data_IF_706302349181
#
_entry.id   IF_706302349181
#
_cell.length_a   1.000
_cell.length_b   1.000
_cell.length_c   1.000
_cell.angle_alpha   90.00
_cell.angle_beta   90.00
_cell.angle_gamma   90.00
#
_symmetry.space_group_name_H-M   'P 1'
#
loop_
_entity.id
_entity.type
_entity.pdbx_description
1 polymer ?
#
# COMPACT_ATOMS: atom_id res chain seq x y z
N UNK A 1 -4.37 37.88 3.71
CA UNK A 1 -3.76 38.59 4.56
C UNK A 1 -4.74 38.90 5.86
N UNK A 2 -4.55 38.73 7.17
CA UNK A 2 -5.40 38.79 7.80
C UNK A 2 -5.96 37.67 8.67
N UNK A 3 -4.84 37.08 9.58
CA UNK A 3 -5.87 36.11 10.55
C UNK A 3 -5.48 36.66 11.54
N UNK A 4 -6.70 36.78 12.42
CA UNK A 4 -7.26 37.14 13.99
C UNK A 4 -7.11 35.49 14.15
N UNK A 5 -5.92 35.61 15.22
CA UNK A 5 -5.20 35.11 16.16
C UNK A 5 -5.59 35.41 17.63
N UNK A 6 -6.79 34.99 18.00
CA UNK A 6 -7.19 35.98 19.72
C UNK A 6 -6.21 35.28 20.73
N UNK A 7 -5.14 35.47 21.09
CA UNK A 7 -4.33 35.44 21.92
C UNK A 7 -4.74 35.38 23.31
N UNK A 8 -6.33 35.92 23.91
CA UNK A 8 -6.23 36.42 25.07
C UNK A 8 -6.88 35.36 25.75
N UNK A 9 -7.15 34.17 25.28
CA UNK A 9 -8.18 32.78 26.09
C UNK A 9 -7.10 31.80 26.66
N UNK A 10 -5.90 31.78 26.17
CA UNK A 10 -4.75 30.76 26.58
C UNK A 10 -5.05 30.43 28.16
N UNK A 11 -4.99 31.59 28.82
CA UNK A 11 -4.34 32.07 30.27
C UNK A 11 -5.47 31.40 31.36
N UNK A 12 -6.73 31.55 31.00
CA UNK A 12 -7.80 31.46 31.85
C UNK A 12 -8.47 29.80 31.66
N UNK A 13 -8.40 29.18 31.65
CA UNK A 13 -8.98 27.55 31.21
C UNK A 13 -10.34 27.96 30.86
N UNK A 14 -10.42 28.62 30.35
CA UNK A 14 -12.35 28.25 29.89
C UNK A 14 -12.47 28.17 28.09
N UNK A 15 -12.98 27.67 27.78
CA UNK A 15 -13.78 27.16 26.40
C UNK A 15 -14.57 28.81 25.63
N UNK A 16 -13.74 28.75 24.64
CA UNK A 16 -14.25 29.62 23.46
C UNK A 16 -15.47 28.95 23.11
N UNK A 17 -17.05 29.57 22.90
CA UNK A 17 -17.93 28.98 22.31
C UNK A 17 -18.35 30.46 21.46
N UNK A 18 -18.07 29.89 19.88
CA UNK A 18 -18.21 31.05 18.86
C UNK A 18 -19.88 31.31 18.73
N UNK A 19 -20.43 32.49 19.12
CA UNK A 19 -21.82 32.59 19.18
C UNK A 19 -22.46 32.23 17.24
N UNK A 20 -23.35 31.30 17.55
CA UNK A 20 -24.49 31.24 16.58
C UNK A 20 -25.47 31.95 16.05
N UNK A 21 -24.67 32.56 14.58
CA UNK A 21 -25.55 34.15 14.07
C UNK A 21 -27.23 33.09 13.36
N UNK A 22 -28.24 33.41 13.64
CA UNK A 22 -29.16 32.69 12.88
C UNK A 22 -29.61 33.62 12.08
N UNK A 23 -29.60 33.24 11.07
CA UNK A 23 -30.83 34.21 9.64
C UNK A 23 -30.61 33.06 8.74
N UNK A 24 -32.19 32.41 8.47
CA UNK A 24 -32.18 31.74 7.53
C UNK A 24 -32.41 32.32 5.52
N UNK A 25 -32.82 31.57 4.61
CA UNK A 25 -31.82 32.32 3.50
C UNK A 25 -32.53 32.89 2.71
N UNK A 26 -32.41 33.37 1.41
CA UNK A 26 -32.82 34.18 0.26
C UNK A 26 -32.58 32.93 -1.15
N UNK A 27 -33.43 32.50 -1.65
CA UNK A 27 -33.47 31.57 -2.96
C UNK A 27 -33.66 32.86 -4.13
N UNK A 28 -32.25 32.37 -5.34
CA UNK A 28 -32.86 32.80 -6.63
C UNK A 28 -32.24 32.02 -7.34
N UNK A 29 -32.64 31.63 -8.43
CA UNK A 29 -33.22 30.69 -9.85
C UNK A 29 -32.27 31.52 -10.24
N UNK A 30 -31.90 30.58 -11.33
CA UNK A 30 -31.37 30.38 -13.05
C UNK A 30 -30.65 29.19 -13.44
N UNK A 31 -31.68 28.57 -14.16
CA UNK A 31 -31.25 27.29 -15.41
C UNK A 31 -30.64 27.52 -16.30
N UNK A 32 -29.96 27.22 -17.73
CA UNK A 32 -28.59 26.66 -17.55
C UNK A 32 -28.32 27.07 -19.35
N UNK A 33 -27.38 27.16 -19.64
CA UNK A 33 -26.67 27.13 -20.75
C UNK A 33 -25.47 25.87 -21.60
N UNK A 34 -26.16 25.51 -22.53
CA UNK A 34 -25.24 24.70 -23.65
C UNK A 34 -25.34 25.40 -24.88
N UNK A 35 -25.13 24.76 -26.25
CA UNK A 35 -23.40 24.41 -26.34
C UNK A 35 -22.76 25.32 -27.53
N UNK A 36 -22.05 24.89 -28.12
CA UNK A 36 -21.58 25.31 -29.31
C UNK A 36 -20.60 24.23 -29.39
N UNK A 37 -20.23 23.22 -30.62
CA UNK A 37 -20.36 23.51 -32.06
C UNK A 37 -18.77 24.41 -32.38
N UNK A 38 -18.40 23.99 -33.37
CA UNK A 38 -18.07 22.96 -34.40
C UNK A 38 -16.58 23.29 -34.69
N UNK A 39 -15.59 22.05 -35.40
CA UNK A 39 -14.96 22.20 -36.89
C UNK A 39 -13.97 22.58 -36.65
N UNK A 40 -12.78 21.02 -37.25
CA UNK A 40 -12.26 20.95 -38.57
C UNK A 40 -11.45 21.96 -39.41
N UNK A 41 -10.23 21.66 -39.64
CA UNK A 41 -9.81 20.14 -40.49
C UNK A 41 -8.39 20.51 -40.41
N UNK A 42 -7.69 20.09 -40.88
CA UNK A 42 -6.36 19.50 -41.99
C UNK A 42 -4.88 19.46 -42.33
N UNK A 43 -4.25 18.70 -42.61
CA UNK A 43 -3.07 18.76 -43.65
C UNK A 43 -1.98 19.53 -43.80
N UNK A 44 -1.18 18.32 -44.20
CA UNK A 44 0.58 19.26 -44.41
C UNK A 44 1.54 18.24 -44.59
N UNK A 45 2.17 17.49 -45.27
CA UNK A 45 3.37 16.97 -45.91
C UNK A 45 4.44 17.11 -45.15
N UNK A 46 5.31 15.57 -44.87
CA UNK A 46 6.50 14.98 -45.49
C UNK A 46 7.34 15.82 -46.15
N UNK A 47 8.86 15.48 -45.20
CA UNK A 47 9.95 15.29 -46.20
C UNK A 47 11.05 14.14 -45.32
N UNK A 48 11.30 13.39 -46.73
CA UNK A 48 12.39 12.35 -46.60
C UNK A 48 13.71 13.16 -46.31
N UNK A 49 14.66 12.33 -45.68
CA UNK A 49 15.99 12.19 -46.22
C UNK A 49 16.55 11.10 -45.16
N UNK A 50 17.24 9.95 -45.30
CA UNK A 50 18.35 8.94 -44.87
C UNK A 50 19.58 9.35 -45.68
N UNK A 51 20.73 8.72 -45.50
CA UNK A 51 21.38 7.72 -44.81
C UNK A 51 22.50 8.04 -44.00
N UNK A 52 22.54 7.50 -42.72
CA UNK A 52 23.80 6.70 -42.32
C UNK A 52 23.85 5.46 -41.15
N UNK A 53 25.05 4.46 -41.11
CA UNK A 53 24.79 3.40 -40.83
C UNK A 53 24.71 3.10 -39.57
N UNK A 54 24.31 1.64 -38.75
CA UNK A 54 24.93 0.45 -38.30
C UNK A 54 25.02 0.93 -36.80
N UNK A 55 24.78 0.60 -35.37
CA UNK A 55 24.16 -1.50 -35.61
C UNK A 55 22.98 -1.18 -34.86
N UNK A 56 21.94 -1.06 -35.23
CA UNK A 56 20.61 -1.81 -34.98
C UNK A 56 20.19 -2.71 -34.38
N UNK A 57 21.49 -3.99 -34.35
CA UNK A 57 21.19 -5.26 -34.71
C UNK A 57 21.05 -5.89 -33.26
N UNK A 58 21.68 -5.39 -31.86
CA UNK A 58 21.74 -6.12 -30.63
C UNK A 58 20.40 -5.33 -30.18
N UNK A 59 19.42 -4.18 -30.30
CA UNK A 59 18.49 -3.96 -29.37
C UNK A 59 17.42 -4.73 -30.21
N UNK A 60 17.25 -5.23 -31.51
CA UNK A 60 16.27 -6.13 -31.74
C UNK A 60 16.53 -7.81 -31.02
N UNK A 61 17.84 -8.16 -30.76
CA UNK A 61 17.59 -9.62 -29.96
C UNK A 61 17.00 -9.53 -28.56
N UNK A 62 17.42 -8.00 -27.62
CA UNK A 62 17.29 -7.80 -26.73
C UNK A 62 15.41 -7.52 -26.27
N UNK A 63 14.59 -7.68 -27.25
CA UNK A 63 13.21 -7.39 -27.51
C UNK A 63 12.22 -8.28 -27.66
N UNK A 64 13.02 -9.47 -28.62
CA UNK A 64 12.50 -11.17 -29.06
C UNK A 64 13.02 -11.58 -27.97
N UNK A 65 13.86 -11.69 -26.98
CA UNK A 65 14.45 -12.62 -25.98
C UNK A 65 13.17 -12.61 -24.80
N UNK A 66 12.93 -11.36 -24.91
CA UNK A 66 11.70 -11.14 -23.52
C UNK A 66 10.36 -11.77 -24.06
N UNK A 67 10.37 -12.55 -25.24
CA UNK A 67 8.94 -13.02 -25.55
C UNK A 67 9.18 -14.01 -25.80
N UNK A 68 10.30 -15.04 -25.15
CA UNK A 68 10.52 -16.36 -25.27
C UNK A 68 10.98 -17.35 -23.64
N UNK A 69 10.25 -16.71 -22.40
CA UNK A 69 10.34 -17.12 -21.18
C UNK A 69 9.04 -17.78 -21.86
N UNK A 70 9.14 -19.38 -21.01
CA UNK A 70 7.94 -20.46 -20.99
C UNK A 70 6.93 -19.29 -20.57
N UNK A 71 5.79 -19.92 -21.34
CA UNK A 71 4.43 -19.76 -20.45
C UNK A 71 4.68 -20.11 -19.22
N UNK A 72 4.55 -18.90 -18.23
CA UNK A 72 4.56 -19.05 -16.69
C UNK A 72 3.04 -19.54 -16.62
N UNK A 73 2.84 -20.78 -15.79
CA UNK A 73 1.78 -21.50 -15.39
C UNK A 73 0.60 -20.29 -15.36
N UNK A 74 -0.44 -20.43 -15.89
CA UNK A 74 -2.09 -19.54 -15.63
C UNK A 74 -2.58 -20.31 -14.28
N UNK A 75 -2.75 -19.45 -13.13
CA UNK A 75 -3.46 -19.87 -11.96
C UNK A 75 -4.14 -18.75 -11.73
N UNK A 76 -5.65 -19.30 -10.37
CA UNK A 76 -6.53 -18.33 -10.08
C UNK A 76 -5.75 -18.05 -8.46
N UNK A 77 -5.86 -16.56 -8.37
CA UNK A 77 -5.34 -16.08 -6.90
C UNK A 77 -6.48 -15.41 -6.78
N UNK A 78 -6.61 -15.05 -5.32
CA UNK A 78 -7.59 -14.11 -4.40
C UNK A 78 -6.83 -12.82 -4.21
N UNK A 79 -7.07 -11.78 -4.71
CA UNK A 79 -6.31 -10.55 -4.01
C UNK A 79 -7.04 -9.54 -3.97
N UNK A 80 -6.54 -8.54 -3.21
CA UNK A 80 -6.96 -6.96 -2.64
C UNK A 80 -6.31 -6.08 -3.70
N UNK A 81 -5.38 -6.65 -4.58
CA UNK A 81 -4.49 -5.66 -4.92
C UNK A 81 -4.40 -5.49 -7.11
N UNK A 82 -4.32 -4.47 -7.45
CA UNK A 82 -3.98 -4.51 -8.69
C UNK A 82 -2.83 -5.45 -9.57
N UNK A 83 -2.54 -5.92 -10.55
CA UNK A 83 -1.52 -6.73 -10.42
C UNK A 83 -1.23 -6.29 -12.13
N UNK A 84 0.10 -6.48 -12.52
CA UNK A 84 1.32 -6.44 -11.49
C UNK A 84 1.52 -5.21 -10.72
N UNK A 85 2.24 -6.01 -9.33
CA UNK A 85 2.80 -4.70 -8.59
C UNK A 85 3.83 -4.36 -8.79
N UNK A 86 3.71 -3.22 -9.18
CA UNK A 86 5.38 -2.34 -9.23
C UNK A 86 5.90 -2.04 -8.48
N UNK A 87 7.30 -2.07 -7.85
CA UNK A 87 7.54 -2.09 -6.88
C UNK A 87 8.76 -1.59 -7.16
N UNK A 88 9.09 -0.16 -5.96
CA UNK A 88 10.14 0.79 -6.17
C UNK A 88 10.20 1.32 -7.59
N UNK A 89 8.79 1.74 -7.39
CA UNK A 89 8.69 3.10 -8.59
C UNK A 89 8.50 4.15 -8.07
N UNK A 90 9.27 4.98 -8.52
CA UNK A 90 9.00 6.63 -8.26
C UNK A 90 8.61 7.89 -8.78
N UNK A 91 8.22 6.89 -10.04
CA UNK A 91 7.61 7.79 -11.00
C UNK A 91 6.10 8.34 -10.83
N UNK A 92 5.64 7.75 -9.79
CA UNK A 92 4.07 7.84 -9.69
C UNK A 92 3.36 7.75 -8.41
N UNK A 93 2.57 7.85 -7.56
CA UNK A 93 1.84 8.32 -6.18
C UNK A 93 1.91 6.76 -5.89
N UNK A 94 3.15 6.75 -5.03
CA UNK A 94 2.48 5.18 -4.25
C UNK A 94 1.73 4.85 -3.77
N UNK A 95 0.89 3.52 -3.66
CA UNK A 95 -0.16 3.25 -3.31
C UNK A 95 -0.17 3.07 -1.59
N UNK A 96 0.90 2.82 -1.05
CA UNK A 96 1.24 2.53 0.16
C UNK A 96 1.78 3.82 1.51
N UNK A 97 2.02 4.74 0.59
CA UNK A 97 2.71 5.70 1.35
C UNK A 97 1.57 6.39 2.85
N UNK A 98 2.57 6.98 3.36
CA UNK A 98 1.15 7.86 4.59
C UNK A 98 -0.05 8.47 4.01
N UNK A 99 -1.33 7.49 4.74
CA UNK A 99 -2.55 8.31 4.15
C UNK A 99 -2.84 7.67 3.39
N UNK A 100 -2.82 6.68 2.58
CA UNK A 100 -3.15 5.51 1.56
C UNK A 100 -4.00 4.42 2.79
N UNK A 101 -5.41 4.41 2.28
CA UNK A 101 -5.76 2.97 2.99
C UNK A 101 -5.37 1.74 1.91
N UNK A 102 -5.03 2.01 0.80
CA UNK A 102 -4.62 0.76 0.26
C UNK A 102 -4.08 -0.62 0.66
N UNK A 103 -2.11 -0.54 1.56
CA UNK A 103 -1.69 -0.94 2.04
C UNK A 103 -2.71 -1.71 3.03
N UNK A 104 -3.84 -1.60 3.78
CA UNK A 104 -4.73 -1.78 4.66
C UNK A 104 -5.88 -2.68 4.35
N UNK A 105 -7.03 -1.74 3.34
CA UNK A 105 -8.20 -2.54 2.65
C UNK A 105 -7.56 -3.00 1.50
N UNK A 106 -6.88 -2.27 0.45
CA UNK A 106 -6.72 -2.75 -0.77
C UNK A 106 -8.24 -2.46 -1.71
N UNK A 107 -8.69 -2.71 -2.39
CA UNK A 107 -9.48 -2.84 -3.37
C UNK A 107 -10.73 -3.87 -3.13
N UNK A 108 -11.88 -4.46 -3.37
CA UNK A 108 -12.85 -5.79 -3.32
C UNK A 108 -11.86 -6.76 -3.43
N UNK A 109 -11.72 -7.84 -2.74
CA UNK A 109 -11.21 -9.04 -2.98
C UNK A 109 -11.36 -9.95 -4.12
N UNK A 110 -11.36 -10.11 -4.94
CA UNK A 110 -11.81 -10.30 -6.60
C UNK A 110 -10.74 -11.93 -6.87
N UNK A 111 -11.26 -13.18 -7.37
CA UNK A 111 -10.92 -13.92 -7.93
C UNK A 111 -10.08 -13.82 -9.06
N UNK A 112 -8.86 -14.30 -9.61
CA UNK A 112 -8.21 -13.06 -10.61
C UNK A 112 -7.36 -14.47 -11.25
N UNK A 113 -6.97 -14.61 -12.76
CA UNK A 113 -7.07 -15.49 -13.05
C UNK A 113 -5.54 -14.82 -13.46
N UNK A 114 -3.95 -15.15 -13.75
CA UNK A 114 -2.83 -14.96 -13.88
C UNK A 114 -1.97 -15.33 -14.22
N UNK A 115 -1.07 -14.80 -15.28
CA UNK A 115 0.28 -16.23 -15.15
C UNK A 115 1.15 -15.77 -14.30
N UNK A 116 1.29 -16.31 -13.65
CA UNK A 116 2.71 -16.34 -12.74
C UNK A 116 4.38 -16.63 -13.07
N UNK A 117 4.93 -15.28 -13.69
CA UNK A 117 6.24 -15.52 -13.88
C UNK A 117 7.73 -16.12 -13.16
N UNK A 118 7.65 -17.63 -13.88
CA UNK A 118 8.63 -17.86 -12.86
C UNK A 118 10.47 -17.24 -12.28
N UNK A 119 10.16 -16.46 -13.54
CA UNK A 119 11.56 -15.49 -12.92
C UNK A 119 11.69 -14.58 -12.32
N UNK A 120 10.49 -14.42 -11.16
CA UNK A 120 10.26 -13.48 -10.62
C UNK A 120 9.93 -12.18 -10.78
N UNK A 121 9.28 -11.45 -12.43
CA UNK A 121 8.58 -10.82 -12.82
C UNK A 121 7.60 -10.60 -12.25
N UNK A 122 6.72 -11.21 -11.26
CA UNK A 122 5.49 -10.97 -10.65
C UNK A 122 4.42 -12.05 -11.23
N UNK A 123 3.14 -11.22 -10.79
CA UNK A 123 1.97 -11.58 -11.62
C UNK A 123 1.66 -10.85 -12.28
N UNK A 124 0.52 -11.34 -13.76
CA UNK A 124 -0.12 -10.09 -14.53
C UNK A 124 -1.19 -11.11 -15.33
N UNK A 125 -2.09 -10.16 -14.42
CA UNK A 125 -3.99 -10.64 -14.74
C UNK A 125 -3.84 -10.67 -16.35
N UNK A 126 -5.06 -11.61 -16.20
CA UNK A 126 -5.24 -12.67 -17.75
C UNK A 126 -6.97 -11.72 -17.91
N UNK A 127 -7.63 -12.59 -17.04
CA UNK A 127 -8.93 -12.63 -16.58
C UNK A 127 -9.47 -12.05 -15.16
N UNK A 128 -11.12 -11.48 -15.13
CA UNK A 128 -11.20 -11.43 -13.78
C UNK A 128 -10.65 -10.31 -12.99
N UNK A 129 -9.49 -9.73 -13.37
CA UNK A 129 -8.78 -8.78 -12.33
C UNK A 129 -9.09 -7.25 -12.51
N UNK A 130 -9.06 -6.81 -12.06
CA UNK A 130 -8.70 -5.39 -11.39
C UNK A 130 -8.75 -4.58 -12.60
N UNK A 131 -7.64 -4.81 -13.36
CA UNK A 131 -7.49 -4.06 -14.34
C UNK A 131 -8.56 -3.91 -16.09
N UNK A 132 -9.43 -5.27 -15.38
CA UNK A 132 -10.63 -4.89 -16.85
C UNK A 132 -11.49 -4.38 -16.29
N UNK A 133 -11.40 -4.32 -14.74
CA UNK A 133 -12.42 -2.94 -14.27
C UNK A 133 -11.98 -1.35 -13.93
N UNK A 134 -10.69 -1.26 -14.70
CA UNK A 134 -10.30 0.33 -15.01
C UNK A 134 -9.30 0.39 -14.38
N UNK A 135 -9.21 -0.45 -13.01
CA UNK A 135 -7.90 0.23 -11.98
C UNK A 135 -6.65 -0.12 -12.65
N UNK A 136 -5.53 1.10 -12.33
CA UNK A 136 -3.75 1.27 -12.33
C UNK A 136 -3.05 -0.25 -11.39
N UNK A 137 -2.71 -0.65 -12.12
CA UNK A 137 -1.34 -1.76 -11.54
C UNK A 137 -1.12 -0.91 -9.96
N UNK A 138 -0.75 -1.88 -8.83
CA UNK A 138 -0.14 -1.00 -7.51
C UNK A 138 1.11 -0.90 -7.81
N UNK A 139 1.24 0.13 -7.24
CA UNK A 139 2.56 0.80 -7.45
C UNK A 139 3.16 0.93 -5.91
N UNK A 140 4.03 0.54 -5.10
CA UNK A 140 5.06 0.59 -4.00
C UNK A 140 6.20 1.58 -4.11
N UNK A 141 6.64 2.38 -3.83
CA UNK A 141 7.75 3.16 -3.94
C UNK A 141 9.27 2.31 -2.78
N UNK A 142 10.50 2.73 -3.39
CA UNK A 142 11.31 2.06 -2.69
C UNK A 142 10.98 2.32 -1.18
N UNK A 143 10.54 3.54 -0.41
CA UNK A 143 10.54 3.62 0.74
C UNK A 143 9.49 2.35 1.95
N UNK A 144 8.39 1.90 0.70
CA UNK A 144 7.43 1.30 1.21
C UNK A 144 7.86 -0.14 0.76
N UNK A 145 8.66 -0.51 0.06
CA UNK A 145 9.17 -1.37 -0.18
C UNK A 145 10.21 -2.01 0.68
N UNK A 146 11.02 -1.10 0.85
CA UNK A 146 12.37 -1.69 1.98
C UNK A 146 11.62 -1.42 3.55
N UNK A 147 10.65 -0.53 4.08
CA UNK A 147 10.00 -1.22 5.25
C UNK A 147 9.86 -2.41 5.79
N UNK A 148 9.51 -2.98 4.89
CA UNK A 148 8.37 -4.32 5.07
C UNK A 148 10.23 -5.78 5.07
N UNK A 149 11.38 -5.47 4.29
CA UNK A 149 12.50 -6.43 3.87
C UNK A 149 12.95 -6.79 5.74
N UNK A 150 12.98 -5.85 6.40
CA UNK A 150 13.85 -6.28 7.78
C UNK A 150 12.71 -6.86 8.78
N UNK A 151 11.18 -6.90 8.50
CA UNK A 151 10.40 -7.61 9.07
C UNK A 151 10.20 -8.79 8.75
N UNK A 152 10.65 -9.10 7.33
CA UNK A 152 10.76 -10.50 6.76
C UNK A 152 12.41 -11.35 6.94
N UNK A 153 13.27 -10.71 6.82
CA UNK A 153 14.38 -11.34 7.39
C UNK A 153 14.42 -10.85 8.66
N UNK A 154 13.85 -10.93 9.59
CA UNK A 154 13.84 -11.02 10.78
C UNK A 154 13.56 -12.81 11.49
N UNK A 155 15.10 -12.92 11.81
CA UNK A 155 14.55 -14.64 12.41
C UNK A 155 13.69 -15.32 13.59
N UNK A 156 13.32 -14.16 14.24
CA UNK A 156 12.74 -14.47 15.06
C UNK A 156 12.27 -13.35 16.07
N UNK A 157 10.84 -13.02 16.19
CA UNK A 157 10.23 -11.74 16.39
C UNK A 157 10.42 -11.51 17.90
N UNK A 158 10.89 -11.18 18.83
CA UNK A 158 10.33 -10.60 20.39
C UNK A 158 9.63 -9.41 20.21
N UNK A 159 8.10 -9.54 21.08
CA UNK A 159 7.27 -8.44 21.09
C UNK A 159 7.15 -7.45 22.18
N UNK A 160 7.11 -6.55 22.11
CA UNK A 160 6.93 -5.59 23.23
C UNK A 160 5.57 -4.87 23.14
N UNK A 161 5.23 -4.29 24.14
CA UNK A 161 4.04 -3.05 24.20
C UNK A 161 4.66 -1.81 23.61
N UNK A 162 3.98 -1.46 22.85
CA UNK A 162 4.54 -0.50 22.23
C UNK A 162 4.03 1.09 23.36
N UNK A 163 4.95 1.56 23.78
CA UNK A 163 5.04 2.94 24.88
C UNK A 163 3.44 3.72 24.51
N UNK A 164 2.80 4.11 25.12
CA UNK A 164 1.82 4.82 25.39
C UNK A 164 0.59 4.13 25.26
N UNK A 165 0.68 2.54 24.56
CA UNK A 165 -1.06 2.13 24.23
C UNK A 165 -1.54 1.66 25.12
N UNK A 166 -0.93 0.82 26.44
CA UNK A 166 -1.30 0.17 27.37
C UNK A 166 -2.14 1.32 28.38
N UNK A 167 -2.23 2.29 28.73
CA UNK A 167 -2.78 3.32 29.31
C UNK A 167 -3.40 4.00 28.53
N UNK A 168 -3.41 4.33 27.48
CA UNK A 168 -4.56 5.07 26.79
C UNK A 168 -6.17 4.26 26.30
N UNK A 169 -7.61 4.57 26.35
CA UNK A 169 -8.21 4.10 25.27
C UNK A 169 -7.64 4.33 23.65
N UNK A 170 -7.38 3.68 23.10
CA UNK A 170 -6.71 3.72 21.48
C UNK A 170 -8.35 4.50 20.92
N UNK A 171 -8.50 5.43 20.47
CA UNK A 171 -9.73 6.39 19.57
C UNK A 171 -9.90 5.01 18.12
N UNK A 172 -10.65 4.01 18.29
CA UNK A 172 -9.82 3.10 17.49
C UNK A 172 -10.76 3.56 16.23
N UNK A 173 -12.31 4.27 16.81
CA UNK A 173 -13.34 4.01 15.82
C UNK A 173 -13.29 5.62 15.35
N UNK A 174 -12.80 6.52 15.71
CA UNK A 174 -11.91 6.88 14.76
C UNK A 174 -11.00 7.18 13.85
N UNK A 175 -10.31 6.00 14.27
CA UNK A 175 -9.38 5.31 13.00
C UNK A 175 -10.30 4.62 12.16
N UNK A 176 -11.19 4.01 12.46
CA UNK A 176 -11.78 3.22 11.74
C UNK A 176 -12.29 4.15 10.53
N UNK A 177 -13.41 5.15 10.94
CA UNK A 177 -14.02 5.76 10.24
C UNK A 177 -12.82 6.44 9.50
N UNK A 178 -11.34 7.13 9.96
CA UNK A 178 -10.77 7.69 8.31
C UNK A 178 -10.31 6.60 8.03
N UNK A 179 -9.68 5.48 8.04
CA UNK A 179 -9.44 4.57 7.02
C UNK A 179 -10.36 3.72 6.36
N UNK A 180 -11.79 3.32 6.58
CA UNK A 180 -13.27 3.68 5.96
C UNK A 180 -13.18 4.95 4.64
N UNK A 181 -12.99 6.66 5.20
CA UNK A 181 -12.82 7.43 4.48
C UNK A 181 -11.34 8.00 3.35
N UNK A 182 -10.94 6.18 3.46
CA UNK A 182 -9.40 6.20 2.29
C UNK A 182 -8.18 6.82 3.16
N UNK A 183 -8.47 6.92 4.56
CA UNK A 183 -7.33 8.34 4.83
C UNK A 183 -6.94 7.27 6.16
N UNK A 184 -5.31 7.02 6.41
CA UNK A 184 -4.73 6.63 7.36
C UNK A 184 -3.91 7.69 8.82
N UNK A 185 -4.48 7.84 9.69
CA UNK A 185 -4.21 9.00 10.55
C UNK A 185 -2.46 8.46 11.01
N UNK A 186 -1.76 9.17 11.01
CA UNK A 186 0.14 9.48 11.77
C UNK A 186 -0.03 9.14 12.63
N UNK A 187 -1.36 9.24 13.61
CA UNK A 187 -1.12 9.56 15.04
C UNK A 187 -1.40 7.25 15.64
N UNK A 188 -1.87 6.93 14.44
CA UNK A 188 -2.45 5.82 14.66
C UNK A 188 -1.47 4.72 13.95
N UNK A 189 -1.04 3.78 14.80
CA UNK A 189 -0.36 2.46 15.00
C UNK A 189 -1.39 1.42 14.22
N UNK A 190 -0.89 0.85 13.03
CA UNK A 190 -1.53 -0.43 12.27
C UNK A 190 -0.66 -1.58 12.84
N UNK A 191 -1.37 -3.06 13.32
CA UNK A 191 -1.29 -4.51 12.99
C UNK A 191 -0.31 -4.72 11.10
N UNK A 192 0.53 -5.33 11.58
CA UNK A 192 0.87 -5.69 10.30
C UNK A 192 -0.06 -6.28 9.52
N UNK A 193 -0.94 -7.16 10.10
CA UNK A 193 -1.08 -8.74 9.60
C UNK A 193 -2.68 -8.31 9.25
N UNK A 194 -3.71 -7.19 10.14
CA UNK A 194 -4.69 -7.02 9.82
C UNK A 194 -5.47 -5.36 10.18
N UNK A 195 -6.09 -5.38 9.68
CA UNK A 195 -6.82 -3.55 10.19
C UNK A 195 -7.58 -3.34 11.53
N UNK A 196 -6.43 -3.70 12.19
CA UNK A 196 -6.72 -3.27 13.95
C UNK A 196 -5.43 -2.71 14.33
N UNK A 197 -5.46 -1.43 15.33
CA UNK A 197 -4.92 -0.65 15.90
C UNK A 197 -3.60 -1.81 16.38
N UNK A 198 -1.98 -1.69 16.37
CA UNK A 198 -1.13 -2.04 16.75
C UNK A 198 -0.82 -1.64 18.49
N UNK A 199 -0.60 -2.55 19.13
CA UNK A 199 -0.50 -2.36 20.73
C UNK A 199 1.15 -3.20 21.38
N UNK A 200 1.78 -3.67 20.28
CA UNK A 200 2.67 -4.50 20.37
C UNK A 200 3.95 -4.44 19.05
N UNK A 201 5.25 -4.09 19.72
CA UNK A 201 5.93 -3.80 18.46
C UNK A 201 6.85 -5.13 18.50
N UNK A 202 7.82 -5.40 17.58
CA UNK A 202 9.00 -6.06 17.72
C UNK A 202 10.29 -4.96 17.91
N UNK A 203 10.87 -5.94 19.11
CA UNK A 203 12.39 -5.22 19.36
C UNK A 203 13.25 -6.10 19.51
N UNK A 204 13.62 -7.32 18.80
CA UNK A 204 14.59 -8.10 17.94
C UNK A 204 15.32 -6.74 17.46
N UNK A 205 16.68 -6.60 18.48
CA UNK A 205 17.69 -5.96 17.11
C UNK A 205 17.89 -6.59 16.06
N UNK A 206 18.47 -6.29 14.88
CA UNK A 206 18.87 -6.32 13.46
C UNK A 206 20.25 -5.97 13.49
N UNK A 207 20.92 -7.08 13.02
CA UNK A 207 22.18 -6.47 12.78
C UNK A 207 22.42 -5.28 11.84
N UNK A 208 23.66 -4.38 11.78
CA UNK A 208 23.72 -3.48 10.83
C UNK A 208 22.91 -3.25 9.38
N UNK A 209 22.26 -3.33 8.68
CA UNK A 209 21.61 -3.50 7.72
C UNK A 209 21.67 -1.92 7.11
N UNK A 210 23.05 -1.52 7.18
CA UNK A 210 23.34 0.01 6.83
C UNK A 210 22.62 1.09 5.55
N UNK A 211 21.50 1.34 6.13
CA UNK A 211 20.54 2.16 5.30
C UNK A 211 19.73 2.76 5.52
N UNK A 212 19.28 2.54 7.22
CA UNK A 212 18.09 2.91 8.21
C UNK A 212 18.83 3.04 9.64
N UNK A 213 19.69 2.94 10.34
CA UNK A 213 19.72 3.09 11.44
C UNK A 213 18.78 4.02 12.27
N UNK A 214 18.38 3.15 13.05
CA UNK A 214 17.54 3.63 14.76
C UNK A 214 18.13 2.73 15.77
N UNK A 215 19.37 2.66 16.27
CA UNK A 215 19.23 1.59 17.31
C UNK A 215 18.47 1.90 18.40
N UNK A 216 18.18 0.78 18.63
CA UNK A 216 17.06 -0.02 19.46
C UNK A 216 15.79 0.07 18.65
N UNK A 217 15.90 -0.10 17.58
CA UNK A 217 14.36 -0.12 17.14
C UNK A 217 13.86 -1.67 16.25
N UNK A 218 13.35 -2.11 16.74
CA UNK A 218 13.11 -3.45 16.00
C UNK A 218 12.74 -3.56 14.70
N UNK A 219 12.31 -4.63 14.39
CA UNK A 219 12.59 -4.82 12.18
C UNK A 219 11.08 -4.23 12.11
N UNK A 220 10.16 -3.43 12.71
CA UNK A 220 8.97 -2.79 12.51
C UNK A 220 7.94 -3.04 12.25
N UNK A 221 8.06 -4.65 12.95
CA UNK A 221 6.85 -5.15 13.01
C UNK A 221 5.65 -4.99 14.09
N UNK A 222 4.77 -4.57 13.94
CA UNK A 222 3.49 -4.36 14.75
C UNK A 222 2.05 -5.14 14.70
N UNK A 223 2.27 -5.83 16.25
CA UNK A 223 1.08 -6.71 15.90
C UNK A 223 -0.46 -5.85 17.39
N UNK A 224 -0.97 -5.89 16.72
CA UNK A 224 -2.44 -5.92 17.63
C UNK A 224 -2.76 -7.22 18.91
N UNK A 225 -3.94 -7.01 19.69
CA UNK A 225 -4.24 -7.86 20.92
C UNK A 225 -4.25 -9.10 20.33
N UNK A 226 -4.73 -9.35 19.22
CA UNK A 226 -5.34 -10.55 18.50
C UNK A 226 -3.69 -11.28 17.75
N UNK A 227 -3.72 -10.79 17.08
CA UNK A 227 -2.55 -11.10 16.45
C UNK A 227 -1.31 -11.14 17.15
N UNK A 228 -1.02 -10.37 18.12
CA UNK A 228 0.31 -10.74 19.24
C UNK A 228 -0.06 -12.39 20.02
N UNK A 229 -1.00 -12.57 20.64
CA UNK A 229 -0.60 -13.72 21.43
C UNK A 229 -0.59 -15.23 20.23
N UNK A 230 -1.09 -15.02 19.03
CA UNK A 230 -0.89 -16.37 18.00
C UNK A 230 0.96 -16.20 17.70
N UNK A 231 1.42 -14.96 17.27
CA UNK A 231 2.79 -15.14 17.10
C UNK A 231 3.80 -15.03 17.93
N UNK A 232 3.43 -14.89 19.14
CA UNK A 232 4.63 -14.74 20.30
C UNK A 232 3.99 -16.40 21.15
N UNK A 233 3.19 -16.81 20.92
CA UNK A 233 2.46 -18.03 22.01
C UNK A 233 2.18 -19.16 21.21
N UNK A 234 1.77 -19.54 20.00
CA UNK A 234 1.78 -20.48 18.79
C UNK A 234 3.08 -20.40 18.40
N UNK A 235 3.02 -19.46 17.50
CA UNK A 235 4.09 -19.77 16.43
C UNK A 235 5.25 -19.50 17.02
N UNK A 236 5.73 -19.34 17.98
CA UNK A 236 6.78 -18.91 19.12
C UNK A 236 7.77 -17.79 18.64
N UNK A 237 7.31 -16.99 17.63
CA UNK A 237 7.89 -15.52 16.99
C UNK A 237 8.31 -15.90 15.80
N UNK A 238 7.94 -17.08 14.96
CA UNK A 238 8.13 -17.24 13.97
C UNK A 238 6.68 -16.90 12.52
N UNK A 239 7.43 -16.00 12.37
CA UNK A 239 5.89 -14.74 11.05
C UNK A 239 5.89 -16.12 10.12
N UNK A 240 6.79 -16.21 9.83
CA UNK A 240 6.71 -17.15 8.09
C UNK A 240 5.48 -18.47 8.41
N UNK A 241 5.80 -19.03 9.07
CA UNK A 241 4.88 -20.39 10.14
C UNK A 241 3.63 -19.45 9.77
N UNK A 242 3.35 -18.24 11.22
CA UNK A 242 2.08 -17.89 11.02
C UNK A 242 1.38 -17.41 9.81
N UNK A 243 2.38 -16.69 8.36
CA UNK A 243 1.67 -16.26 7.46
C UNK A 243 1.40 -17.53 6.97
N UNK A 244 1.62 -18.62 6.64
CA UNK A 244 1.83 -20.17 5.84
C UNK A 244 -0.03 -20.20 5.94
N UNK A 245 -0.01 -20.11 7.54
CA UNK A 245 -1.23 -20.35 8.14
C UNK A 245 -2.82 -19.70 7.92
N UNK A 246 -2.37 -18.41 7.45
CA UNK A 246 -3.21 -17.35 7.71
C UNK A 246 -4.08 -17.40 6.44
N UNK A 247 -5.29 -17.37 6.48
CA UNK A 247 -6.37 -17.44 5.51
C UNK A 247 -7.25 -16.11 5.53
N UNK A 248 -7.66 -15.46 4.58
CA UNK A 248 -7.95 -13.72 4.47
C UNK A 248 -9.56 -14.30 4.37
N UNK A 249 -10.32 -14.71 5.57
CA UNK A 249 -11.47 -15.07 6.15
C UNK A 249 -11.94 -13.86 6.95
N UNK A 250 -13.24 -13.60 6.97
CA UNK A 250 -13.87 -12.80 8.15
C UNK A 250 -14.49 -13.81 9.31
N UNK A 251 -13.82 -13.28 10.70
CA UNK A 251 -14.15 -13.83 11.79
C UNK A 251 -14.44 -12.97 12.95
N UNK A 252 -14.73 -13.06 13.73
CA UNK A 252 -15.55 -12.67 15.32
C UNK A 252 -14.36 -11.63 15.35
N UNK A 253 -13.00 -12.58 15.93
CA UNK A 253 -11.67 -11.71 16.31
C UNK A 253 -10.94 -11.05 14.88
N UNK A 254 -11.50 -10.96 13.66
CA UNK A 254 -11.09 -10.21 12.63
C UNK A 254 -12.43 -9.85 11.43
N UNK A 255 -12.98 -8.86 12.19
CA UNK A 255 -13.86 -8.55 11.18
C UNK A 255 -13.98 -8.30 9.57
N UNK A 256 -12.29 -7.52 9.41
CA UNK A 256 -12.01 -6.76 8.67
C UNK A 256 -10.95 -7.75 8.04
N UNK A 257 -11.04 -8.92 8.23
CA UNK A 257 -9.90 -9.89 7.63
C UNK A 257 -8.68 -9.82 7.74
N UNK A 258 -7.93 -10.05 6.72
CA UNK A 258 -6.44 -9.68 6.58
C UNK A 258 -6.48 -8.27 5.59
N UNK A 259 -5.02 -7.51 6.05
CA UNK A 259 -4.82 -6.59 5.09
C UNK A 259 -4.68 -7.25 3.91
N UNK A 260 -4.58 -5.78 3.00
CA UNK A 260 -4.59 -5.93 1.55
C UNK A 260 -3.26 -6.63 1.30
N UNK A 261 -1.88 -6.27 1.98
CA UNK A 261 -0.49 -6.22 1.66
C UNK A 261 -0.06 -7.31 2.60
N UNK A 262 -0.80 -7.95 3.26
CA UNK A 262 0.02 -9.48 4.08
C UNK A 262 0.80 -9.93 3.73
N UNK A 263 0.26 -10.43 2.21
CA UNK A 263 1.27 -11.57 1.69
C UNK A 263 2.29 -10.86 0.95
N UNK A 264 2.57 -9.66 1.19
CA UNK A 264 4.01 -8.87 0.70
C UNK A 264 5.06 -9.35 2.08
N UNK A 265 4.57 -9.81 3.02
CA UNK A 265 5.55 -9.87 4.38
C UNK A 265 5.50 -11.72 4.00
N UNK A 266 5.49 -12.40 3.24
CA UNK A 266 5.81 -13.68 2.74
C UNK A 266 7.39 -14.08 2.37
N UNK A 267 7.94 -14.92 2.76
CA UNK A 267 8.99 -14.98 2.73
C UNK A 267 9.40 -15.54 0.81
N UNK A 268 7.91 -16.26 0.79
CA UNK A 268 7.94 -17.15 -0.81
C UNK A 268 6.94 -15.57 -1.80
N UNK A 269 6.83 -14.89 -0.89
CA UNK A 269 5.87 -13.73 -1.62
C UNK A 269 6.20 -12.69 -2.61
N UNK A 270 5.38 -12.04 -3.33
CA UNK A 270 5.50 -11.26 -4.75
C UNK A 270 7.09 -10.26 -4.08
N UNK A 271 7.04 -9.79 -3.13
CA UNK A 271 8.02 -8.89 -2.48
C UNK A 271 9.55 -9.62 -2.61
N UNK A 272 9.50 -10.34 -1.84
CA UNK A 272 11.18 -11.40 -1.97
C UNK A 272 11.26 -11.83 -3.54
N UNK A 273 10.34 -12.01 -3.92
CA UNK A 273 10.66 -12.79 -5.74
C UNK A 273 11.10 -11.46 -6.17
N UNK A 274 10.70 -10.38 -6.36
CA UNK A 274 11.18 -9.13 -6.93
C UNK A 274 12.28 -8.84 -6.71
N UNK A 275 12.57 -8.99 -5.44
CA UNK A 275 13.77 -8.48 -4.78
C UNK A 275 15.15 -9.61 -5.29
N UNK A 276 14.60 -10.62 -5.12
CA UNK A 276 15.98 -11.69 -6.09
C UNK A 276 15.96 -11.72 -7.77
N UNK A 277 15.04 -11.29 -7.92
CA UNK A 277 14.94 -10.95 -9.30
C UNK A 277 15.80 -9.56 -9.96
N UNK A 278 15.52 -8.92 -8.71
CA UNK A 278 15.80 -6.96 -9.33
C UNK A 278 17.65 -7.60 -8.83
N UNK A 279 17.98 -8.48 -8.35
CA UNK A 279 19.39 -8.50 -8.11
C UNK A 279 20.44 -9.46 -8.97
N UNK A 280 19.52 -10.35 -9.96
CA UNK A 280 19.83 -10.94 -10.88
C UNK A 280 20.34 -10.14 -12.22
N UNK A 281 19.70 -8.99 -12.26
CA UNK A 281 19.81 -7.96 -13.35
C UNK A 281 21.08 -7.68 -13.71
#
# INVERSE_FOLDING_TARGET
MGGDDCTACEMAGNICIPEQTTTPPKASMTVPARPQKRCSAETGRVREETPTKRPKLAIRKAKVEAQRAPPGNTTTIFTKLCHPIVFNDETAACNFCDGSSMAMLGLEQTAVEVIDWENGRGLKEVSGGHKANGHTSTRVCTICTMQRIPIIMCPKHRLRPIPGTASRSLDTDGALTALFAGRIRKKDRWCSICPALATYECETAQEDTGAFERPGRGCGLQLCETCMPSLAGVYKGDLQAMLGELTDEFSDERPLGLRADFELLKQDGLLTRYILWASEQ
#
